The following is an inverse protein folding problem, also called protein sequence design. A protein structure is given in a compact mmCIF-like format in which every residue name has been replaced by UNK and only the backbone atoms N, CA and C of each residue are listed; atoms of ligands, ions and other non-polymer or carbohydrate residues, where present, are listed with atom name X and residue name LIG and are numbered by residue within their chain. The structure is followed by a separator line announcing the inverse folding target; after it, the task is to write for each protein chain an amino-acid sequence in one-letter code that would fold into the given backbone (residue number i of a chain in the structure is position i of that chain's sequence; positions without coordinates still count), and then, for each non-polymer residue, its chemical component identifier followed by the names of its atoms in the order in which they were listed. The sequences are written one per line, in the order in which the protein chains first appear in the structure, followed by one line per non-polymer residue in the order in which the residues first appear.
data_IF_437996868457
#
_entry.id   IF_437996868457
#
_cell.length_a   1.000
_cell.length_b   1.000
_cell.length_c   1.000
_cell.angle_alpha   90.00
_cell.angle_beta   90.00
_cell.angle_gamma   90.00
#
_symmetry.space_group_name_H-M   'P 1'
#
loop_
_entity.id
_entity.type
_entity.pdbx_description
1 polymer ?
#
# COMPACT_ATOMS: atom_id res chain seq x y z
N UNK A 1 22.70 -42.30 8.26
CA UNK A 1 22.68 -41.08 8.55
C UNK A 1 22.69 -39.62 7.44
N UNK A 2 22.70 -40.33 6.41
CA UNK A 2 22.24 -39.57 5.34
C UNK A 2 21.08 -38.90 4.51
N UNK A 3 19.65 -39.98 4.94
CA UNK A 3 18.61 -40.16 3.53
C UNK A 3 17.79 -38.50 4.87
N UNK A 4 17.78 -38.69 5.97
CA UNK A 4 16.79 -38.00 6.48
C UNK A 4 16.96 -36.39 6.60
N UNK A 5 18.34 -36.00 5.89
CA UNK A 5 19.12 -35.21 6.02
C UNK A 5 18.47 -34.60 4.23
N UNK A 6 18.08 -35.10 4.07
CA UNK A 6 17.63 -34.71 2.13
C UNK A 6 15.55 -34.40 2.33
N UNK A 7 14.90 -35.37 3.25
CA UNK A 7 13.85 -34.83 3.34
C UNK A 7 13.62 -33.72 4.19
N UNK A 8 14.31 -33.65 5.40
CA UNK A 8 14.38 -32.16 6.17
C UNK A 8 14.71 -31.24 5.37
N UNK A 9 15.89 -31.04 4.05
CA UNK A 9 16.25 -30.36 3.50
C UNK A 9 14.71 -29.82 2.48
N UNK A 10 14.25 -30.91 1.68
CA UNK A 10 13.01 -30.54 1.22
C UNK A 10 12.18 -30.01 1.88
N UNK A 11 11.59 -30.32 3.06
CA UNK A 11 10.82 -29.63 3.56
C UNK A 11 10.74 -28.20 3.99
N UNK A 12 12.42 -27.82 4.35
CA UNK A 12 12.58 -26.42 5.09
C UNK A 12 12.29 -25.51 3.57
N UNK A 13 12.70 -25.80 2.33
CA UNK A 13 12.70 -25.39 0.82
C UNK A 13 10.84 -25.64 0.90
N UNK A 14 10.21 -26.28 0.77
CA UNK A 14 9.08 -26.00 0.48
C UNK A 14 8.31 -25.21 1.58
N UNK A 15 8.94 -25.27 2.76
CA UNK A 15 8.34 -24.32 3.82
C UNK A 15 8.49 -22.75 3.64
N UNK A 16 10.15 -22.78 3.14
CA UNK A 16 10.63 -21.33 2.82
C UNK A 16 9.56 -20.91 1.27
N UNK A 17 9.31 -21.69 0.37
CA UNK A 17 8.60 -21.44 -1.00
C UNK A 17 7.24 -20.96 -0.46
N UNK A 18 6.67 -21.71 0.41
CA UNK A 18 5.38 -21.11 0.98
C UNK A 18 5.08 -20.02 2.04
N UNK A 19 6.13 -20.05 2.79
CA UNK A 19 6.23 -18.34 3.51
C UNK A 19 6.79 -16.67 2.40
N UNK A 20 7.36 -17.58 1.14
CA UNK A 20 8.00 -16.48 0.16
C UNK A 20 6.88 -16.67 -0.72
N UNK A 21 6.18 -17.37 -1.13
CA UNK A 21 5.14 -17.20 -1.97
C UNK A 21 3.25 -16.27 -1.56
N UNK A 22 3.40 -16.95 -0.07
CA UNK A 22 2.84 -15.60 1.28
C UNK A 22 2.96 -14.42 1.43
N UNK A 23 4.67 -13.96 0.75
CA UNK A 23 4.93 -12.90 1.27
C UNK A 23 4.51 -12.20 0.40
N UNK A 24 3.42 -10.90 0.95
CA UNK A 24 3.46 -9.82 -0.14
C UNK A 24 4.08 -9.32 -1.06
N UNK A 25 4.82 -9.63 -1.96
CA UNK A 25 5.61 -8.79 -3.00
C UNK A 25 5.32 -7.42 -2.81
N UNK A 26 6.37 -6.59 -2.62
CA UNK A 26 5.99 -5.34 -2.64
C UNK A 26 5.72 -4.74 -3.78
N UNK A 27 4.36 -4.98 -4.27
CA UNK A 27 3.97 -4.50 -5.73
C UNK A 27 4.07 -2.80 -5.88
N UNK A 28 5.27 -2.68 -6.91
CA UNK A 28 6.21 -1.62 -7.02
C UNK A 28 5.04 -0.76 -6.58
N UNK A 29 6.12 0.48 -6.12
CA UNK A 29 5.06 1.60 -4.93
C UNK A 29 5.01 2.67 -5.92
N UNK A 30 3.51 2.83 -6.23
CA UNK A 30 3.29 4.15 -7.20
C UNK A 30 3.60 5.87 -6.17
N UNK A 31 4.50 6.24 -6.12
CA UNK A 31 5.02 7.41 -5.53
C UNK A 31 4.44 9.01 -6.39
N UNK A 32 3.79 9.45 -6.00
CA UNK A 32 3.17 10.72 -6.39
C UNK A 32 3.84 11.84 -5.48
N UNK A 33 4.33 12.55 -5.95
CA UNK A 33 5.03 14.14 -5.82
C UNK A 33 3.97 15.23 -5.42
N UNK A 34 3.18 16.06 -4.42
CA UNK A 34 2.80 17.32 -4.58
C UNK A 34 3.75 18.34 -3.73
N UNK A 35 2.94 19.26 -3.74
CA UNK A 35 3.83 20.83 -3.71
C UNK A 35 3.66 20.30 -1.66
N UNK A 36 4.48 21.06 -1.27
CA UNK A 36 4.54 21.42 -0.01
C UNK A 36 3.72 21.65 1.07
N UNK A 37 2.51 20.95 1.85
CA UNK A 37 1.46 21.54 2.46
C UNK A 37 2.23 22.64 3.88
N UNK A 38 1.41 23.37 4.10
CA UNK A 38 1.56 23.82 5.18
C UNK A 38 1.29 22.93 7.06
N UNK A 39 1.88 23.19 7.81
CA UNK A 39 1.63 22.59 9.02
C UNK A 39 0.40 22.71 9.08
N UNK A 40 -0.72 23.45 9.34
CA UNK A 40 -2.17 23.14 9.38
C UNK A 40 -2.69 22.31 8.62
N UNK A 41 -1.94 22.55 7.16
CA UNK A 41 -3.21 21.56 6.39
C UNK A 41 -3.20 19.98 6.22
N UNK A 42 -1.54 19.39 6.85
CA UNK A 42 -1.16 18.70 6.84
C UNK A 42 -1.71 17.74 7.92
N UNK A 43 -1.98 18.49 9.15
CA UNK A 43 -2.63 18.34 10.65
C UNK A 43 -3.97 17.89 10.23
N UNK A 44 -4.96 18.60 9.02
CA UNK A 44 -6.16 18.38 8.71
C UNK A 44 -6.64 17.37 8.05
N UNK A 45 -5.22 17.10 6.74
CA UNK A 45 -5.07 15.47 5.98
C UNK A 45 -4.97 14.88 6.64
N UNK A 46 -4.07 14.71 7.82
CA UNK A 46 -3.61 13.11 8.64
C UNK A 46 -5.11 13.38 9.25
N UNK A 47 -6.01 14.00 9.76
CA UNK A 47 -6.87 14.53 10.85
C UNK A 47 -8.26 13.42 9.92
N UNK A 48 -7.96 13.57 9.23
CA UNK A 48 -9.33 13.02 8.17
C UNK A 48 -8.73 11.66 7.90
N UNK A 49 -7.42 11.28 6.96
CA UNK A 49 -6.79 9.81 6.83
C UNK A 49 -7.57 8.98 8.27
N UNK A 50 -7.29 9.76 9.89
CA UNK A 50 -7.49 8.76 10.68
C UNK A 50 -8.93 9.09 11.16
N UNK A 51 -9.71 9.99 10.84
CA UNK A 51 -11.06 9.86 10.95
C UNK A 51 -11.45 8.69 9.74
N UNK A 52 -11.32 8.50 8.56
CA UNK A 52 -11.53 7.51 7.58
C UNK A 52 -11.57 5.88 8.38
N UNK A 53 -10.07 6.34 8.87
CA UNK A 53 -10.05 5.08 9.08
C UNK A 53 -10.32 4.23 9.94
N UNK A 54 -10.48 4.84 11.31
CA UNK A 54 -11.55 4.58 12.13
C UNK A 54 -13.15 4.34 11.67
N UNK A 55 -13.79 5.29 10.96
CA UNK A 55 -14.90 4.66 10.75
C UNK A 55 -14.84 3.39 9.51
N UNK A 56 -13.64 2.70 9.10
CA UNK A 56 -13.45 1.46 8.65
C UNK A 56 -12.89 0.72 9.50
N UNK A 57 -12.84 0.92 10.55
CA UNK A 57 -11.83 0.32 11.63
C UNK A 57 -12.77 -1.49 11.29
N UNK A 58 -13.73 -1.51 12.02
CA UNK A 58 -14.30 -3.02 11.28
C UNK A 58 -13.86 -3.51 10.13
N UNK A 59 -13.62 -2.90 9.01
CA UNK A 59 -13.56 -3.76 7.73
C UNK A 59 -12.18 -4.16 7.61
N UNK A 60 -10.61 -3.65 8.78
CA UNK A 60 -9.53 -4.58 9.08
C UNK A 60 -8.81 -2.89 9.01
N UNK A 61 -8.98 -1.61 8.54
CA UNK A 61 -8.07 -0.53 8.25
C UNK A 61 -8.20 0.10 9.57
N UNK A 62 -6.55 0.58 9.63
CA UNK A 62 -5.97 1.07 10.34
C UNK A 62 -5.13 2.13 10.11
N UNK A 63 -4.98 3.54 10.94
CA UNK A 63 -4.25 4.49 10.84
C UNK A 63 -2.70 4.10 11.53
N UNK A 64 -1.60 4.73 11.20
CA UNK A 64 -0.72 3.85 11.72
C UNK A 64 0.22 5.49 11.20
N UNK A 65 0.29 6.45 12.70
CA UNK A 65 1.60 7.19 12.59
C UNK A 65 2.59 6.51 12.76
N UNK A 66 3.83 7.24 12.43
CA UNK A 66 5.31 6.78 12.48
C UNK A 66 5.54 7.26 13.49
N UNK A 67 6.71 6.41 14.33
CA UNK A 67 6.99 7.37 15.58
C UNK A 67 8.61 8.37 15.73
N UNK A 68 8.88 8.56 14.26
CA UNK A 68 10.02 9.34 13.90
C UNK A 68 9.11 10.73 13.55
N UNK A 69 7.89 11.24 13.65
CA UNK A 69 7.57 12.48 14.07
C UNK A 69 6.17 12.48 13.60
N UNK A 70 5.58 14.20 13.55
CA UNK A 70 4.26 14.23 12.86
C UNK A 70 4.52 14.25 11.68
N UNK A 71 5.07 13.62 10.63
CA UNK A 71 5.48 14.14 9.47
C UNK A 71 5.68 12.98 8.34
N UNK A 72 5.04 11.79 9.13
CA UNK A 72 4.54 10.55 8.04
C UNK A 72 3.36 9.51 9.16
N UNK A 73 2.48 9.28 8.23
CA UNK A 73 1.08 8.08 8.27
C UNK A 73 1.12 7.06 7.49
N UNK A 74 0.41 5.99 7.92
CA UNK A 74 0.83 5.16 6.79
C UNK A 74 -1.24 4.34 7.40
N UNK A 75 -1.79 4.13 6.16
CA UNK A 75 -3.21 3.52 6.10
C UNK A 75 -2.75 2.07 6.26
N UNK A 76 -3.51 0.97 7.13
CA UNK A 76 -3.29 -0.26 6.83
C UNK A 76 -4.61 -1.16 6.55
N UNK A 77 -4.27 -2.14 5.34
CA UNK A 77 -5.73 -2.73 5.53
C UNK A 77 -4.93 -4.50 6.17
N UNK A 78 -5.89 -4.54 7.52
CA UNK A 78 -5.49 -6.30 8.43
C UNK A 78 -3.48 -6.30 8.42
N UNK A 79 -3.05 -5.09 8.66
CA UNK A 79 -1.48 -4.84 9.08
C UNK A 79 -1.11 -4.40 7.42
N UNK A 80 -1.22 -4.84 6.28
CA UNK A 80 -0.61 -4.15 5.24
C UNK A 80 -0.97 -3.20 4.74
N UNK A 81 0.15 -2.66 4.34
CA UNK A 81 0.18 -0.73 4.05
C UNK A 81 -0.51 -0.59 2.66
N UNK A 82 -1.38 -0.39 2.80
CA UNK A 82 -1.87 0.51 1.39
C UNK A 82 -2.02 1.81 0.76
N UNK A 83 -1.70 2.95 2.36
CA UNK A 83 -0.93 4.28 1.40
C UNK A 83 -0.36 5.09 2.28
N UNK A 84 0.67 5.37 2.40
CA UNK A 84 1.71 6.10 3.04
C UNK A 84 1.68 7.39 2.83
N UNK A 85 1.51 8.63 3.55
CA UNK A 85 2.10 10.24 2.87
C UNK A 85 2.91 10.60 4.20
N UNK A 86 4.25 10.74 3.45
CA UNK A 86 5.13 11.43 4.34
C UNK A 86 4.96 13.44 3.82
N UNK A 87 5.27 13.88 4.73
CA UNK A 87 5.37 15.49 4.43
C UNK A 87 6.90 15.78 4.70
N UNK A 88 7.56 15.42 3.52
CA UNK A 88 9.23 15.93 3.55
C UNK A 88 9.05 16.90 3.49
N UNK A 89 10.25 17.39 3.92
CA UNK A 89 11.21 19.36 4.40
C UNK A 89 10.26 20.11 2.81
N UNK A 90 10.59 19.97 1.56
CA UNK A 90 9.66 19.91 0.39
C UNK A 90 8.80 19.58 -0.30
N UNK A 91 8.33 19.04 0.09
CA UNK A 91 7.08 17.97 -0.64
C UNK A 91 6.29 17.15 0.35
N UNK A 92 5.46 17.20 -0.20
CA UNK A 92 4.60 16.00 0.37
C UNK A 92 4.34 14.75 -0.95
N UNK A 93 4.88 13.35 -0.44
CA UNK A 93 4.74 11.97 -0.96
C UNK A 93 3.39 11.98 -0.65
N UNK A 94 2.74 11.27 -1.39
CA UNK A 94 2.11 9.73 -1.06
C UNK A 94 2.84 8.61 -2.18
N UNK A 95 2.70 7.55 -1.39
CA UNK A 95 2.70 6.19 -1.81
C UNK A 95 1.63 5.00 -1.65
N UNK A 96 1.47 4.48 -3.16
CA UNK A 96 0.07 3.60 -3.09
C UNK A 96 1.25 1.80 -3.57
N UNK A 97 1.26 0.80 -2.99
CA UNK A 97 1.11 -0.07 -3.62
C UNK A 97 0.73 -0.37 -4.48
N UNK A 98 1.23 -1.27 -5.34
CA UNK A 98 0.25 -1.41 -6.82
C UNK A 98 -1.23 -1.85 -6.59
N UNK A 99 -1.39 -2.91 -5.95
CA UNK A 99 -2.20 -4.14 -4.96
C UNK A 99 -2.96 -3.05 -4.25
N UNK A 100 -3.04 -1.99 -3.64
CA UNK A 100 -3.96 -1.14 -2.79
C UNK A 100 -4.98 -1.24 -3.35
N UNK A 101 -5.48 -1.00 -3.74
CA UNK A 101 -6.81 -0.54 -5.02
C UNK A 101 -7.60 -2.14 -4.79
N UNK A 102 -7.10 -2.95 -5.26
CA UNK A 102 -6.95 -4.78 -5.20
C UNK A 102 -7.34 -4.82 -3.94
N UNK A 103 -6.35 -4.29 -2.76
CA UNK A 103 -6.84 -4.67 -1.44
C UNK A 103 -7.88 -4.02 -0.78
N UNK A 104 -7.69 -2.57 -0.49
CA UNK A 104 -8.99 -1.50 -0.17
C UNK A 104 -9.46 -0.78 -1.30
N UNK A 105 -10.05 -1.15 -1.85
CA UNK A 105 -10.97 -0.57 -3.02
C UNK A 105 -11.46 0.87 -2.52
N UNK A 106 -12.01 0.59 -1.21
CA UNK A 106 -12.70 2.08 -0.51
C UNK A 106 -11.79 2.99 -0.24
N UNK A 107 -10.20 2.67 -0.49
CA UNK A 107 -9.20 3.67 0.10
C UNK A 107 -8.88 4.53 -1.32
N UNK A 108 -9.39 4.55 -2.26
CA UNK A 108 -9.95 5.39 -3.92
C UNK A 108 -10.60 6.72 -3.30
N UNK A 109 -11.65 6.71 -2.01
CA UNK A 109 -12.64 7.49 -1.82
C UNK A 109 -11.40 8.28 -0.70
N UNK A 110 -10.82 8.04 -0.17
CA UNK A 110 -10.04 8.80 0.56
C UNK A 110 -8.71 9.40 0.10
N UNK A 111 -8.56 8.98 -1.30
CA UNK A 111 -7.23 9.97 -2.26
C UNK A 111 -8.47 10.47 -2.89
N UNK A 112 -9.52 10.99 -3.41
CA UNK A 112 -10.16 11.66 -4.18
C UNK A 112 -10.35 12.87 -2.88
N UNK A 113 -10.65 12.46 -1.64
CA UNK A 113 -10.72 13.29 -0.44
C UNK A 113 -8.90 14.29 -0.16
N UNK A 114 -8.11 13.59 -0.84
CA UNK A 114 -7.00 14.13 -0.62
C UNK A 114 -6.38 15.05 -1.62
N UNK A 115 -7.27 15.29 -3.01
CA UNK A 115 -7.05 15.85 -3.94
C UNK A 115 -7.33 17.58 -3.95
N UNK A 116 -8.27 17.58 -3.13
CA UNK A 116 -8.49 19.11 -2.61
C UNK A 116 -7.97 19.83 -2.06
N UNK A 117 -6.16 19.12 -1.48
CA UNK A 117 -5.09 19.94 -0.71
C UNK A 117 -4.24 19.33 -1.57
N UNK A 118 -4.30 18.13 -2.40
CA UNK A 118 -2.72 17.95 -2.73
C UNK A 118 -3.13 18.54 -4.08
N UNK A 119 -2.18 19.65 -4.47
CA UNK A 119 -2.00 19.98 -5.84
C UNK A 119 -0.58 19.70 -6.45
N UNK A 120 -1.18 18.79 -7.29
CA UNK A 120 0.57 18.29 -8.20
C UNK A 120 1.47 19.57 -8.52
N UNK A 121 2.28 19.33 -8.61
CA UNK A 121 3.74 20.12 -8.85
C UNK A 121 3.56 20.00 -10.25
N UNK A 122 3.70 21.20 -11.05
CA UNK A 122 3.58 20.75 -12.70
C UNK A 122 5.47 20.76 -12.97
N UNK A 123 6.09 19.83 -13.28
CA UNK A 123 7.09 18.94 -13.22
C UNK A 123 7.41 17.98 -13.08
N UNK A 124 7.15 17.50 -11.78
CA UNK A 124 7.37 16.06 -11.23
C UNK A 124 6.47 15.17 -12.11
N UNK A 125 6.78 14.76 -13.01
CA UNK A 125 5.95 13.66 -13.23
C UNK A 125 5.65 12.41 -12.25
N UNK A 126 4.62 11.98 -11.99
CA UNK A 126 4.39 10.79 -11.79
C UNK A 126 5.47 9.72 -11.52
N UNK A 127 6.45 9.94 -10.59
CA UNK A 127 7.45 8.46 -11.18
C UNK A 127 7.25 6.96 -10.66
N UNK A 128 6.16 6.78 -12.04
CA UNK A 128 5.67 5.45 -12.25
C UNK A 128 7.36 4.83 -12.53
N UNK A 129 7.18 4.16 -11.88
CA UNK A 129 8.69 3.50 -12.11
C UNK A 129 8.03 2.89 -13.44
N UNK A 130 8.97 3.35 -14.33
CA UNK A 130 8.99 3.22 -15.90
C UNK A 130 8.21 1.55 -16.10
N UNK A 131 7.27 1.00 -15.96
CA UNK A 131 6.83 0.03 -16.63
C UNK A 131 5.78 0.28 -17.58
N UNK A 132 6.66 -0.25 -18.70
CA UNK A 132 6.08 -0.50 -20.15
C UNK A 132 4.82 -1.65 -20.00
N UNK A 133 3.72 -1.22 -20.89
CA UNK A 133 2.37 -2.02 -20.86
C UNK A 133 2.60 -3.26 -20.48
N UNK A 134 2.04 -4.11 -19.08
CA UNK A 134 2.18 -5.37 -19.06
C UNK A 134 1.14 -6.10 -19.91
N UNK A 135 2.33 -7.15 -20.92
CA UNK A 135 1.91 -8.34 -22.24
C UNK A 135 0.35 -8.77 -21.13
N UNK A 136 -0.28 -9.15 -21.90
CA UNK A 136 -1.96 -9.61 -21.68
C UNK A 136 -1.49 -10.77 -20.84
N UNK A 137 -0.26 -11.54 -21.13
CA UNK A 137 -0.20 -12.57 -20.11
C UNK A 137 0.44 -12.39 -19.06
N UNK A 138 1.31 -11.58 -18.68
CA UNK A 138 1.53 -10.52 -17.50
C UNK A 138 0.64 -10.09 -17.00
N UNK A 139 -0.49 -9.35 -17.26
CA UNK A 139 -1.84 -8.89 -16.62
C UNK A 139 -2.08 -10.42 -15.94
N UNK A 140 -2.66 -11.10 -16.75
CA UNK A 140 -3.32 -12.69 -16.25
C UNK A 140 -2.54 -13.02 -15.17
N UNK A 141 -0.99 -13.44 -15.50
CA UNK A 141 -0.93 -14.28 -14.37
C UNK A 141 -0.06 -13.16 -12.75
N UNK A 142 -0.45 -11.74 -13.37
CA UNK A 142 -0.49 -11.08 -12.24
C UNK A 142 -1.51 -10.86 -11.28
N UNK A 143 -2.82 -10.79 -11.98
CA UNK A 143 -4.35 -11.49 -11.32
C UNK A 143 -4.19 -12.33 -10.51
N UNK A 144 -3.78 -13.75 -11.36
CA UNK A 144 -3.58 -15.10 -10.57
C UNK A 144 -2.59 -15.01 -9.30
N UNK A 145 -1.40 -14.20 -9.05
CA UNK A 145 -0.40 -14.05 -8.38
C UNK A 145 -0.55 -13.08 -7.06
N UNK A 146 -1.43 -11.75 -7.93
CA UNK A 146 -1.65 -10.64 -6.75
C UNK A 146 -2.89 -10.80 -6.38
N UNK A 147 -3.63 -11.55 -6.89
CA UNK A 147 -5.61 -11.96 -6.74
C UNK A 147 -5.70 -11.90 -4.99
N UNK A 148 -5.60 -10.44 -4.56
CA UNK A 148 -5.24 -10.22 -3.10
C UNK A 148 -6.82 -10.97 -2.48
N UNK A 149 -6.97 -12.61 -1.91
CA UNK A 149 -7.68 -13.18 -1.25
C UNK A 149 -9.32 -11.83 -0.80
N UNK A 150 -10.17 -12.54 -0.55
CA UNK A 150 -11.58 -12.23 -0.38
C UNK A 150 -11.13 -11.51 1.20
N UNK A 151 -10.68 -12.43 1.66
CA UNK A 151 -10.56 -12.34 3.52
C UNK A 151 -9.55 -11.59 3.53
N UNK A 152 -8.36 -11.19 2.65
CA UNK A 152 -7.46 -10.26 3.09
C UNK A 152 -7.97 -8.59 2.52
N UNK A 153 -9.03 -8.29 2.01
CA UNK A 153 -9.50 -7.35 1.32
C UNK A 153 -10.00 -6.76 2.03
N UNK A 154 -10.34 -5.18 2.52
CA UNK A 154 -11.28 -3.89 3.59
C UNK A 154 -11.94 -3.67 2.24
N UNK A 155 -13.52 -3.64 2.47
CA UNK A 155 -14.13 -3.67 1.70
C UNK A 155 -15.78 -3.38 2.36
N UNK A 156 -16.36 -2.60 1.74
CA UNK A 156 -17.63 -2.07 2.85
C UNK A 156 -18.23 -2.62 1.85
N UNK A 157 -19.09 -3.65 2.39
CA UNK A 157 -20.65 -4.43 1.58
C UNK A 157 -20.03 -5.76 0.89
N UNK A 158 -20.07 -6.85 1.13
CA UNK A 158 -19.96 -8.06 0.09
C UNK A 158 -20.50 -8.19 -0.43
#
# INVERSE_FOLDING_TARGET
MKQWYFGLAVLCVGLAAAVWMQWPARAGDEVSAYRKLPVVEYRLLRSEAMGYASSQALQGLSFHARSDGAGSFEIRCKGVAVMEVENAPARVLLRMPSDALTRAPDVARLLESFQQWLVEEPGHARSVGERGEPSWLEARLRDVVEGVPKEERCVFGG
#
